data_IF_300121009727
#
_entry.id   IF_300121009727
#
_cell.length_a   1.000
_cell.length_b   1.000
_cell.length_c   1.000
_cell.angle_alpha   90.00
_cell.angle_beta   90.00
_cell.angle_gamma   90.00
#
_symmetry.space_group_name_H-M   'P 1'
#
loop_
_entity.id
_entity.type
_entity.pdbx_description
1 polymer ?
#
# COMPACT_ATOMS: atom_id res chain seq x y z
N UNK A 1 11.09 -51.08 22.85
CA UNK A 1 11.74 -49.93 21.76
C UNK A 1 12.75 -49.17 22.83
N UNK A 2 14.53 -49.04 23.11
CA UNK A 2 15.36 -48.43 23.94
C UNK A 2 14.94 -46.95 24.03
N UNK A 3 15.37 -46.28 25.25
CA UNK A 3 15.50 -45.06 25.64
C UNK A 3 16.22 -44.06 24.28
N UNK A 4 17.09 -44.49 24.09
CA UNK A 4 17.27 -43.75 22.62
C UNK A 4 16.58 -43.09 21.54
N UNK A 5 15.34 -44.11 21.22
CA UNK A 5 14.06 -43.86 20.34
C UNK A 5 13.38 -42.47 21.10
N UNK A 6 12.90 -42.63 22.14
CA UNK A 6 12.64 -41.38 23.21
C UNK A 6 13.41 -39.79 22.91
N UNK A 7 14.56 -39.98 22.93
CA UNK A 7 14.89 -38.72 23.37
C UNK A 7 15.26 -38.04 21.70
N UNK A 8 15.33 -39.05 20.58
CA UNK A 8 14.91 -38.51 19.25
C UNK A 8 14.53 -37.56 18.69
N UNK A 9 13.10 -38.36 19.65
CA UNK A 9 11.61 -37.84 19.17
C UNK A 9 11.49 -36.43 20.17
N UNK A 10 12.15 -36.72 21.08
CA UNK A 10 11.75 -34.97 22.17
C UNK A 10 13.04 -33.93 21.07
N UNK A 11 14.29 -34.59 20.62
CA UNK A 11 14.97 -33.31 19.89
C UNK A 11 14.15 -32.85 18.85
N UNK A 12 13.45 -34.07 18.17
CA UNK A 12 12.99 -33.15 16.77
C UNK A 12 11.90 -32.16 16.83
N UNK A 13 10.68 -32.61 18.45
CA UNK A 13 9.94 -31.70 18.70
C UNK A 13 10.33 -30.09 19.24
N UNK A 14 11.38 -30.61 20.16
CA UNK A 14 11.73 -28.96 20.28
C UNK A 14 12.34 -28.36 18.94
N UNK A 15 12.91 -28.82 17.67
CA UNK A 15 13.44 -28.07 16.77
C UNK A 15 12.19 -27.70 15.99
N UNK A 16 11.20 -28.29 16.19
CA UNK A 16 9.77 -27.77 15.66
C UNK A 16 9.05 -26.48 15.65
N UNK A 17 8.95 -26.94 17.99
CA UNK A 17 8.53 -25.79 18.53
C UNK A 17 9.14 -24.62 18.23
N UNK A 18 10.80 -24.32 18.27
CA UNK A 18 11.23 -23.30 17.63
C UNK A 18 11.35 -22.57 16.66
N UNK A 19 10.99 -23.51 15.60
CA UNK A 19 10.74 -23.45 14.15
C UNK A 19 9.27 -22.34 14.29
N UNK A 20 8.56 -22.77 14.74
CA UNK A 20 7.34 -21.91 15.17
C UNK A 20 7.43 -20.77 15.98
N UNK A 21 8.01 -20.79 16.91
CA UNK A 21 8.79 -19.39 17.52
C UNK A 21 9.41 -18.23 17.02
N UNK A 22 10.13 -18.95 16.39
CA UNK A 22 11.06 -17.56 14.88
C UNK A 22 9.64 -17.09 14.29
N UNK A 23 9.06 -18.40 13.49
CA UNK A 23 7.34 -17.54 12.27
C UNK A 23 6.77 -16.48 13.62
N UNK A 24 6.69 -16.61 14.65
CA UNK A 24 5.55 -15.54 15.66
C UNK A 24 6.47 -14.86 15.88
N UNK A 25 7.64 -14.39 15.85
CA UNK A 25 8.82 -13.40 16.40
C UNK A 25 9.29 -12.55 15.38
N UNK A 26 8.69 -12.56 14.45
CA UNK A 26 9.10 -11.47 13.32
C UNK A 26 7.97 -10.47 13.16
N UNK A 27 7.52 -10.16 14.28
CA UNK A 27 6.78 -8.60 14.33
C UNK A 27 7.56 -7.67 15.09
N UNK A 28 7.94 -7.17 14.44
CA UNK A 28 8.96 -5.65 15.35
C UNK A 28 8.04 -5.09 16.10
N UNK A 29 8.17 -4.40 17.35
CA UNK A 29 7.57 -3.96 18.01
C UNK A 29 7.26 -2.57 17.73
N UNK A 30 6.28 -2.33 17.31
CA UNK A 30 5.60 -0.89 16.67
C UNK A 30 4.60 -0.62 17.06
N UNK A 31 4.22 -0.22 17.76
CA UNK A 31 2.70 0.66 18.03
C UNK A 31 1.23 0.10 17.69
N UNK A 32 1.02 -0.31 18.40
CA UNK A 32 -0.94 -0.48 18.49
C UNK A 32 -1.53 -0.04 17.62
N UNK A 33 -1.47 -0.93 16.12
CA UNK A 33 -2.79 -0.95 15.21
C UNK A 33 -2.96 -2.81 14.85
N UNK A 34 -3.41 -3.38 15.54
CA UNK A 34 -3.66 -4.51 15.02
C UNK A 34 -4.72 -4.68 13.77
N UNK A 35 -4.04 -4.78 12.87
CA UNK A 35 -4.62 -4.67 11.66
C UNK A 35 -5.11 -3.36 10.35
N UNK A 36 -4.21 -2.21 11.03
CA UNK A 36 -4.42 -1.39 9.88
C UNK A 36 -3.09 -1.35 9.23
N UNK A 37 -2.79 -0.81 8.07
CA UNK A 37 -1.59 -0.73 7.23
C UNK A 37 -1.57 0.82 6.99
N UNK A 38 -0.30 1.25 7.34
CA UNK A 38 0.52 2.40 7.10
C UNK A 38 0.68 2.54 5.59
N UNK A 39 0.21 3.54 4.83
CA UNK A 39 0.23 3.87 3.27
C UNK A 39 0.92 5.20 3.78
N UNK A 40 2.25 5.66 2.56
CA UNK A 40 2.78 6.96 2.42
C UNK A 40 2.13 7.22 0.52
N UNK A 41 1.48 8.35 -0.02
CA UNK A 41 1.14 8.87 -1.45
C UNK A 41 1.97 10.39 -1.22
N UNK A 42 1.76 10.97 -2.09
CA UNK A 42 2.14 12.13 -2.80
C UNK A 42 1.08 13.10 -1.95
N UNK A 43 0.84 14.08 -1.97
CA UNK A 43 0.05 15.48 -1.14
C UNK A 43 -0.37 15.53 -2.45
N UNK A 44 -0.06 16.05 -4.04
CA UNK A 44 -0.70 16.60 -5.14
C UNK A 44 -2.07 15.65 -5.14
N UNK A 45 -2.58 15.09 -4.27
CA UNK A 45 -4.10 14.58 -4.64
C UNK A 45 -4.87 15.03 -3.73
N UNK A 46 -6.28 14.52 -4.00
CA UNK A 46 -6.84 13.62 -4.56
C UNK A 46 -7.13 13.97 -5.59
N UNK A 47 -7.29 13.24 -6.63
CA UNK A 47 -7.61 13.64 -8.13
C UNK A 47 -8.52 12.24 -8.16
N UNK A 48 -9.74 12.44 -9.15
CA UNK A 48 -10.80 11.24 -9.57
C UNK A 48 -10.42 10.59 -10.22
N UNK A 49 -10.89 8.93 -9.74
CA UNK A 49 -10.83 8.03 -10.47
C UNK A 49 -11.16 7.92 -11.86
N UNK A 50 -11.99 8.76 -12.31
CA UNK A 50 -12.61 8.76 -13.46
C UNK A 50 -11.63 9.12 -14.60
N UNK A 51 -10.62 10.16 -13.76
CA UNK A 51 -9.16 10.93 -14.89
C UNK A 51 -8.31 9.61 -15.00
N UNK A 52 -8.05 8.90 -13.72
CA UNK A 52 -7.07 7.84 -14.08
C UNK A 52 -7.49 7.13 -14.53
N UNK A 53 -8.81 6.25 -14.65
CA UNK A 53 -8.96 5.43 -16.05
C UNK A 53 -8.82 5.58 -17.49
N UNK A 54 -9.40 7.29 -17.70
CA UNK A 54 -9.10 7.96 -18.89
C UNK A 54 -7.71 7.82 -18.93
N UNK A 55 -6.77 8.01 -18.09
CA UNK A 55 -5.15 7.91 -18.42
C UNK A 55 -5.11 6.88 -18.98
N UNK A 56 -5.02 5.58 -18.39
CA UNK A 56 -5.02 4.53 -18.25
C UNK A 56 -5.31 3.58 -19.71
N UNK A 57 -6.86 4.07 -20.09
CA UNK A 57 -7.20 3.77 -21.19
C UNK A 57 -6.36 4.63 -22.47
N UNK A 58 -5.92 5.59 -22.07
CA UNK A 58 -5.55 6.38 -23.66
C UNK A 58 -3.50 6.75 -23.44
N UNK A 59 -3.57 7.03 -22.59
CA UNK A 59 -1.93 7.42 -22.35
C UNK A 59 -0.96 5.75 -22.68
N UNK A 60 0.45 6.28 -23.64
CA UNK A 60 0.78 4.97 -23.77
C UNK A 60 2.16 4.39 -22.35
N UNK A 61 1.95 5.22 -22.02
CA UNK A 61 2.91 4.24 -20.61
C UNK A 61 2.14 3.32 -19.78
N UNK A 62 0.65 3.28 -19.86
CA UNK A 62 -0.07 2.55 -19.29
C UNK A 62 -0.12 1.39 -20.41
N UNK A 63 0.34 1.51 -22.11
CA UNK A 63 0.35 0.09 -22.70
C UNK A 63 0.89 -1.22 -21.81
N UNK A 64 0.39 -2.24 -21.55
CA UNK A 64 0.30 -3.24 -21.04
C UNK A 64 -0.73 -3.69 -19.71
N UNK A 65 -1.25 -2.49 -19.59
CA UNK A 65 -2.47 -2.91 -18.86
C UNK A 65 -3.69 -4.19 -18.10
N UNK A 66 -4.00 -4.44 -17.10
CA UNK A 66 -4.89 -5.24 -17.23
C UNK A 66 -5.90 -4.95 -17.10
N UNK A 67 -6.81 -5.44 -18.17
CA UNK A 67 -8.25 -5.62 -18.56
C UNK A 67 -9.10 -6.13 -16.88
N UNK A 68 -8.81 -6.82 -16.54
CA UNK A 68 -9.89 -7.03 -15.38
C UNK A 68 -9.82 -6.12 -14.42
N UNK A 69 -8.36 -6.08 -13.95
CA UNK A 69 -7.99 -4.50 -13.10
C UNK A 69 -8.58 -3.50 -13.59
N UNK A 70 -8.64 -2.85 -15.03
CA UNK A 70 -9.26 -1.77 -15.07
C UNK A 70 -10.92 -1.63 -15.01
N UNK A 71 -11.55 -2.96 -15.68
CA UNK A 71 -12.92 -3.61 -15.44
C UNK A 71 -13.04 -3.29 -13.74
N UNK A 72 -12.85 -3.56 -13.18
CA UNK A 72 -12.89 -3.63 -11.21
C UNK A 72 -13.03 -2.13 -10.94
N UNK A 73 -11.55 -1.16 -11.80
CA UNK A 73 -12.01 0.23 -11.15
C UNK A 73 -13.00 0.77 -11.32
N UNK A 74 -13.74 1.08 -12.74
CA UNK A 74 -14.92 0.64 -13.77
C UNK A 74 -16.01 0.80 -12.38
N UNK A 75 -16.11 -0.32 -12.08
CA UNK A 75 -17.07 -0.48 -11.55
C UNK A 75 -17.31 0.20 -9.99
N UNK A 76 -16.08 0.79 -9.22
CA UNK A 76 -16.10 1.41 -8.12
C UNK A 76 -17.24 3.09 -8.66
N UNK A 77 -17.25 2.90 -9.32
CA UNK A 77 -18.03 4.18 -9.30
C UNK A 77 -16.90 5.91 -9.04
N UNK A 78 -17.67 6.61 -8.45
CA UNK A 78 -17.11 7.50 -7.90
C UNK A 78 -16.37 7.41 -7.24
N UNK A 79 -14.79 7.79 -6.98
CA UNK A 79 -14.15 7.50 -5.60
C UNK A 79 -13.18 8.44 -6.15
N UNK A 80 -12.39 8.62 -4.99
CA UNK A 80 -10.62 9.61 -4.86
C UNK A 80 -9.71 8.83 -4.90
N UNK A 81 -8.68 9.19 -5.62
CA UNK A 81 -7.50 8.63 -5.87
C UNK A 81 -6.17 9.38 -5.68
N UNK A 82 -5.12 8.85 -4.65
CA UNK A 82 -3.86 9.28 -4.03
C UNK A 82 -2.50 8.52 -5.26
N UNK A 83 -2.14 9.02 -5.31
CA UNK A 83 -0.66 8.09 -6.26
C UNK A 83 0.52 7.82 -4.96
N UNK A 84 0.98 6.82 -5.03
CA UNK A 84 2.33 6.88 -4.06
C UNK A 84 3.22 6.10 -5.20
N UNK A 85 4.46 5.79 -4.31
CA UNK A 85 5.35 5.37 -5.02
C UNK A 85 4.76 3.47 -5.37
N UNK A 86 5.16 3.03 -6.45
CA UNK A 86 4.80 1.58 -6.98
C UNK A 86 3.11 1.58 -6.43
N UNK A 87 2.37 2.16 -7.01
CA UNK A 87 0.78 2.58 -6.45
C UNK A 87 0.12 3.33 -6.15
N UNK A 88 -1.06 3.10 -6.69
CA UNK A 88 -2.84 4.08 -6.86
C UNK A 88 -3.58 3.32 -5.49
N UNK A 89 -3.77 4.32 -4.59
CA UNK A 89 -4.80 4.43 -3.76
C UNK A 89 -6.40 5.03 -3.92
N UNK A 90 -6.96 3.82 -3.92
CA UNK A 90 -9.00 4.54 -4.58
C UNK A 90 -9.19 4.26 -2.84
N UNK A 91 -9.89 5.82 -2.32
CA UNK A 91 -10.88 5.71 -1.35
C UNK A 91 -11.92 6.20 -1.94
N UNK A 92 -12.84 6.55 -0.68
CA UNK A 92 -14.10 7.48 -0.54
C UNK A 92 -13.73 8.52 -0.40
N UNK A 93 -14.13 9.90 -1.33
CA UNK A 93 -14.11 11.08 -0.79
C UNK A 93 -14.25 11.55 0.79
N UNK A 94 -14.78 11.06 1.60
CA UNK A 94 -15.06 11.28 3.23
C UNK A 94 -13.72 10.86 3.75
N UNK A 95 -13.20 9.60 3.07
CA UNK A 95 -12.22 9.49 3.54
C UNK A 95 -10.58 10.36 3.12
N UNK A 96 -10.83 10.28 1.77
CA UNK A 96 -9.97 11.38 1.07
C UNK A 96 -10.03 12.92 1.97
N UNK A 97 -11.28 13.44 2.02
CA UNK A 97 -11.38 14.40 2.99
C UNK A 97 -10.51 14.34 4.23
N UNK A 98 -9.78 13.82 4.90
CA UNK A 98 -9.15 13.57 6.04
C UNK A 98 -7.69 13.85 6.14
N UNK A 99 -7.33 13.59 4.50
CA UNK A 99 -5.63 13.71 4.57
C UNK A 99 -5.78 15.42 3.35
N UNK A 100 -4.80 15.80 4.63
CA UNK A 100 -4.46 16.89 3.89
C UNK A 100 -3.27 16.88 3.01
N UNK A 101 -3.56 17.40 1.40
CA UNK A 101 -3.30 17.65 0.49
C UNK A 101 -2.97 19.05 0.00
N UNK A 102 -1.54 19.25 -0.52
CA UNK A 102 -0.89 20.21 -1.02
C UNK A 102 -0.43 20.33 -2.42
N UNK A 103 -0.11 20.93 -3.20
CA UNK A 103 0.87 21.36 -3.94
C UNK A 103 1.76 22.24 -3.48
N UNK A 104 3.25 21.68 -4.49
CA UNK A 104 4.63 22.70 -3.62
C UNK A 104 5.10 22.06 -5.18
N UNK A 105 5.68 23.59 -5.50
CA UNK A 105 6.94 23.24 -6.90
C UNK A 105 8.53 22.75 -6.19
N UNK A 106 8.79 23.33 -4.94
CA UNK A 106 10.08 23.65 -4.34
C UNK A 106 10.40 22.08 -3.08
N UNK A 107 9.62 21.16 -3.12
CA UNK A 107 9.73 20.15 -2.36
C UNK A 107 8.56 19.58 -2.62
N UNK A 108 9.57 18.41 -2.28
CA UNK A 108 8.07 16.54 -2.04
C UNK A 108 7.27 16.69 -0.74
N UNK A 109 5.83 16.70 -0.98
CA UNK A 109 5.04 16.23 0.16
C UNK A 109 4.57 15.00 0.33
N UNK A 110 4.71 14.22 0.99
CA UNK A 110 4.28 13.10 1.49
C UNK A 110 3.10 12.99 2.27
N UNK A 111 2.05 12.65 2.13
CA UNK A 111 1.16 12.04 3.39
C UNK A 111 0.95 11.15 3.61
N UNK A 112 1.47 10.72 5.41
CA UNK A 112 0.82 9.57 5.92
C UNK A 112 -0.28 9.21 6.52
N UNK A 113 -0.82 8.18 6.10
CA UNK A 113 -1.94 7.51 6.82
C UNK A 113 -2.34 6.12 7.31
N UNK A 114 -2.94 5.49 8.22
CA UNK A 114 -3.36 4.47 8.27
C UNK A 114 -4.75 4.09 7.82
N UNK A 115 -4.57 2.75 6.83
CA UNK A 115 -6.14 2.46 6.66
C UNK A 115 -6.16 1.11 6.49
N UNK A 116 -7.36 0.69 6.50
CA UNK A 116 -7.51 -1.33 6.06
C UNK A 116 -7.30 -0.76 4.55
N UNK A 117 -6.96 -1.66 4.07
CA UNK A 117 -6.91 -2.67 2.33
C UNK A 117 -8.01 -3.66 2.75
N UNK A 118 -8.65 -3.08 2.05
CA UNK A 118 -10.05 -4.08 1.27
C UNK A 118 -9.24 -4.95 0.08
N UNK A 119 -8.96 -4.34 -1.13
CA UNK A 119 -8.58 -5.51 -2.33
C UNK A 119 -7.41 -4.44 -2.69
N UNK A 120 -6.77 -5.28 -3.28
CA UNK A 120 -5.43 -5.30 -4.00
C UNK A 120 -5.41 -6.05 -5.46
N UNK A 121 -5.39 -5.18 -6.81
CA UNK A 121 -5.14 -6.15 -7.88
C UNK A 121 -3.79 -5.14 -8.51
N UNK A 122 -2.97 -5.96 -9.38
CA UNK A 122 -1.77 -5.51 -10.30
C UNK A 122 -2.45 -4.78 -11.46
N UNK A 123 -1.89 -3.31 -11.89
CA UNK A 123 -2.41 -2.81 -13.10
C UNK A 123 -1.92 -3.23 -13.91
N UNK A 124 -0.90 -4.64 -14.30
CA UNK A 124 -0.76 -5.23 -15.36
C UNK A 124 1.03 -5.19 -15.21
N UNK A 125 0.98 -5.67 -16.72
CA UNK A 125 2.75 -5.59 -17.18
C UNK A 125 3.24 -4.35 -18.09
N UNK A 126 2.94 -3.62 -17.22
CA UNK A 126 3.26 -1.96 -17.90
C UNK A 126 4.90 -1.64 -17.33
N UNK A 127 5.22 -0.50 -18.13
CA UNK A 127 6.84 -0.20 -17.95
C UNK A 127 7.03 0.22 -16.81
N UNK A 128 5.97 0.64 -15.69
CA UNK A 128 6.13 0.48 -14.39
C UNK A 128 5.24 0.67 -13.50
N UNK A 129 5.19 -0.98 -13.43
CA UNK A 129 4.29 -1.80 -12.78
C UNK A 129 3.22 -0.93 -11.60
N UNK A 130 2.46 -0.71 -11.31
CA UNK A 130 1.66 -0.09 -10.41
C UNK A 130 0.62 -1.31 -9.40
N UNK A 131 0.38 -0.98 -7.79
CA UNK A 131 -0.35 -1.58 -7.63
C UNK A 131 -2.16 -0.77 -7.48
N UNK A 132 -3.10 -1.23 -7.13
CA UNK A 132 -4.04 -0.30 -6.96
C UNK A 132 -5.02 -1.28 -6.05
N UNK A 133 -4.90 -0.64 -5.07
CA UNK A 133 -5.28 -0.88 -3.47
C UNK A 133 -6.77 0.02 -3.39
N UNK A 134 -7.76 -0.79 -3.07
CA UNK A 134 -8.76 0.09 -2.70
C UNK A 134 -8.32 -0.23 -0.81
N UNK A 135 -9.00 1.20 -0.16
CA UNK A 135 -9.31 1.36 1.07
C UNK A 135 -10.05 1.56 1.56
N UNK A 136 -10.60 1.65 2.76
CA UNK A 136 -11.04 1.99 4.16
C UNK A 136 -10.72 2.56 5.45
N UNK A 137 -11.77 3.33 6.48
CA UNK A 137 -10.97 3.33 7.18
C UNK A 137 -10.23 4.65 7.78
N UNK A 138 -10.09 5.11 6.86
CA UNK A 138 -8.45 6.28 6.53
C UNK A 138 -7.81 7.45 8.12
N UNK A 139 -7.08 6.94 8.47
CA UNK A 139 -6.75 8.06 9.80
C UNK A 139 -4.88 8.34 9.27
N UNK A 140 -5.30 10.23 9.08
CA UNK A 140 -4.09 10.54 8.82
C UNK A 140 -3.21 10.65 10.04
N UNK A 141 -1.90 10.50 9.87
CA UNK A 141 -1.43 10.51 11.09
C UNK A 141 -0.04 11.49 10.99
N UNK A 142 0.40 11.43 9.89
CA UNK A 142 1.73 13.05 9.75
C UNK A 142 1.89 12.95 7.77
N UNK A 143 2.66 14.52 8.07
CA UNK A 143 3.29 14.23 6.54
C UNK A 143 4.66 14.45 6.44
N UNK A 144 5.65 13.67 5.34
CA UNK A 144 6.89 14.01 5.16
C UNK A 144 7.02 14.74 4.44
N UNK A 145 8.58 15.81 4.24
CA UNK A 145 8.18 17.07 3.37
C UNK A 145 10.34 16.48 2.89
N UNK A 146 10.37 16.60 1.80
CA UNK A 146 11.88 16.04 1.12
C UNK A 146 12.31 17.29 0.29
N UNK A 147 13.06 18.03 0.44
CA UNK A 147 13.74 18.72 -0.77
C UNK A 147 14.54 18.63 -1.20
N UNK A 148 13.96 19.16 -2.79
CA UNK A 148 14.31 19.08 -3.88
C UNK A 148 15.66 19.26 -4.27
N UNK A 149 16.99 17.89 -4.60
CA UNK A 149 18.36 18.48 -4.50
C UNK A 149 19.08 19.14 -5.15
N UNK A 150 19.63 20.24 -5.20
CA UNK A 150 19.80 21.24 -5.33
C UNK A 150 19.29 22.82 -5.52
N UNK A 151 17.91 22.37 -4.78
CA UNK A 151 17.07 23.62 -4.93
C UNK A 151 17.28 24.94 -4.07
N UNK A 152 18.44 25.19 -3.51
CA UNK A 152 19.05 25.63 -3.02
C UNK A 152 18.54 27.17 -3.05
N UNK A 153 17.80 27.89 -2.61
CA UNK A 153 17.58 29.56 -2.44
C UNK A 153 18.59 29.76 -1.87
#
# INVERSE_FOLDING_TARGET
MGKKGIGVIIIVLVIILALIAVYQVSESPGSNSEGMTELNVSSEGPFQLSDLINDIENASYYEGYDNDTLSWMKSLGNKSVFSGDGMFVIMSSEDASKIPSVYATDVFIYEIFECNVVETHSLGDIEYPKDVLLVENVNYLREDIEDIPGGGA
#
